data_IF_603591128840
#
_entry.id   IF_603591128840
#
_cell.length_a   1.000
_cell.length_b   1.000
_cell.length_c   1.000
_cell.angle_alpha   90.00
_cell.angle_beta   90.00
_cell.angle_gamma   90.00
#
_symmetry.space_group_name_H-M   'P 1'
#
loop_
_entity.id
_entity.type
_entity.pdbx_description
1 polymer ?
#
# COMPACT_ATOMS: atom_id res chain seq x y z
N UNK A 1 29.65 -2.39 3.07
CA UNK A 1 28.80 -2.10 3.08
C UNK A 1 27.87 -2.89 2.07
N UNK A 2 26.74 -3.68 2.87
CA UNK A 2 25.67 -4.58 1.62
C UNK A 2 24.81 -3.10 1.15
N UNK A 3 24.64 -2.74 0.06
CA UNK A 3 24.01 -1.73 -0.63
C UNK A 3 22.08 -1.58 -0.28
N UNK A 4 21.81 -0.70 0.13
CA UNK A 4 20.66 -0.75 0.75
C UNK A 4 19.70 -0.30 -0.54
N UNK A 5 19.43 -1.37 -1.09
CA UNK A 5 18.05 -1.11 -2.27
C UNK A 5 17.25 -0.08 -2.03
N UNK A 6 16.72 -0.62 -0.77
CA UNK A 6 15.11 0.37 -0.41
C UNK A 6 15.79 1.98 -0.54
N UNK A 7 16.97 2.10 0.17
CA UNK A 7 17.44 3.47 0.59
C UNK A 7 17.95 4.40 -0.50
N UNK A 8 18.62 3.48 -1.83
CA UNK A 8 19.13 4.35 -2.99
C UNK A 8 17.39 4.32 -3.62
N UNK A 9 16.73 3.32 -3.87
CA UNK A 9 15.27 3.34 -4.22
C UNK A 9 14.76 4.97 -4.16
N UNK A 10 14.25 4.64 -2.77
CA UNK A 10 13.57 6.16 -1.92
C UNK A 10 14.78 7.66 -2.23
N UNK A 11 15.59 7.73 -1.90
CA UNK A 11 16.58 9.25 -1.77
C UNK A 11 17.57 9.06 -2.82
N UNK A 12 17.55 8.10 -3.63
CA UNK A 12 19.02 8.82 -5.06
C UNK A 12 20.50 9.12 -3.68
N UNK A 13 20.96 8.38 -2.59
CA UNK A 13 22.01 8.26 -2.06
C UNK A 13 21.71 9.56 -1.24
N UNK A 14 20.75 10.40 -1.35
CA UNK A 14 20.78 11.93 -0.69
C UNK A 14 21.59 12.06 0.86
N UNK A 15 21.96 12.95 0.79
CA UNK A 15 22.40 13.05 2.48
C UNK A 15 20.78 13.41 3.60
N UNK A 16 21.07 12.17 4.65
CA UNK A 16 20.09 12.25 5.58
C UNK A 16 20.45 13.60 6.50
N UNK A 17 20.04 14.74 6.66
CA UNK A 17 20.17 15.87 7.60
C UNK A 17 19.24 15.53 9.25
N UNK A 18 20.64 14.92 10.20
CA UNK A 18 19.67 14.59 11.18
C UNK A 18 19.82 15.77 12.68
N UNK A 19 19.09 16.03 13.45
CA UNK A 19 18.89 16.70 14.39
C UNK A 19 18.39 15.92 15.25
N UNK A 20 18.67 17.05 16.87
CA UNK A 20 17.63 16.40 18.06
C UNK A 20 16.59 16.83 17.94
N UNK A 21 15.91 16.91 16.92
CA UNK A 21 14.73 17.54 16.71
C UNK A 21 13.65 16.95 15.50
N UNK A 22 14.61 16.99 14.63
CA UNK A 22 13.82 16.75 13.18
C UNK A 22 15.32 15.70 12.51
N UNK A 23 14.52 15.14 11.56
CA UNK A 23 15.14 14.28 10.94
C UNK A 23 14.86 14.50 8.97
N UNK A 24 15.68 15.07 7.88
CA UNK A 24 15.12 14.64 6.64
C UNK A 24 15.37 14.40 5.64
N UNK A 25 15.03 14.21 4.63
CA UNK A 25 15.81 13.80 3.11
C UNK A 25 15.21 14.54 2.03
N UNK A 26 15.87 14.81 1.01
CA UNK A 26 15.71 15.38 0.00
C UNK A 26 15.02 13.50 -0.82
N UNK A 27 13.76 13.54 -1.74
CA UNK A 27 13.36 12.39 -2.68
C UNK A 27 13.00 12.93 -3.89
N UNK A 28 13.81 12.46 -4.91
CA UNK A 28 12.96 12.19 -5.88
C UNK A 28 11.46 12.01 -6.69
N UNK A 29 10.59 12.23 -6.76
CA UNK A 29 9.49 11.29 -7.49
C UNK A 29 9.76 10.80 -8.42
N UNK A 30 10.75 9.99 -9.16
CA UNK A 30 10.63 9.69 -9.95
C UNK A 30 9.85 8.75 -10.86
N UNK A 31 9.94 8.26 -12.19
CA UNK A 31 9.02 7.52 -12.98
C UNK A 31 9.03 5.88 -12.30
N UNK A 32 10.35 5.42 -12.17
CA UNK A 32 10.07 4.06 -10.96
C UNK A 32 9.25 4.46 -9.85
N UNK A 33 8.62 5.26 -9.33
CA UNK A 33 7.19 5.75 -8.31
C UNK A 33 6.38 6.30 -8.39
N UNK A 34 5.94 5.80 -9.73
CA UNK A 34 4.56 6.16 -10.62
C UNK A 34 3.45 5.13 -10.12
N UNK A 35 2.52 5.49 -9.62
CA UNK A 35 0.94 4.69 -9.49
C UNK A 35 0.36 4.72 -10.46
N UNK A 36 -0.07 5.94 -10.50
CA UNK A 36 -1.21 5.86 -11.76
C UNK A 36 -0.52 6.91 -12.29
N UNK A 37 -0.88 7.14 -13.94
CA UNK A 37 -0.32 8.46 -14.99
C UNK A 37 0.22 9.44 -14.30
N UNK A 38 1.69 9.49 -14.08
CA UNK A 38 2.23 10.98 -13.70
C UNK A 38 1.80 10.73 -12.59
N UNK A 39 1.16 10.21 -11.92
CA UNK A 39 1.00 10.63 -10.15
C UNK A 39 1.47 8.92 -9.28
N UNK A 40 2.80 9.48 -8.22
CA UNK A 40 3.21 8.63 -7.31
C UNK A 40 2.71 7.78 -6.38
N UNK A 41 2.86 5.93 -6.56
CA UNK A 41 2.19 5.14 -5.74
C UNK A 41 1.92 5.89 -4.13
N UNK A 42 1.17 6.02 -3.96
CA UNK A 42 0.92 6.61 -2.15
C UNK A 42 1.67 5.30 -1.12
N UNK A 43 1.25 4.17 -1.73
CA UNK A 43 2.33 3.29 -0.79
C UNK A 43 4.14 3.81 -0.42
N UNK A 44 4.51 4.24 -1.61
CA UNK A 44 6.03 4.53 -1.83
C UNK A 44 6.03 5.86 -0.37
N UNK A 45 5.60 6.96 -0.85
CA UNK A 45 5.56 8.06 0.28
C UNK A 45 5.48 7.54 1.61
N UNK A 46 4.24 6.72 1.62
CA UNK A 46 4.17 6.14 3.33
C UNK A 46 5.34 5.27 3.48
N UNK A 47 5.81 4.28 2.73
CA UNK A 47 7.20 4.10 3.07
C UNK A 47 8.79 4.73 3.02
N UNK A 48 8.61 5.73 2.73
CA UNK A 48 9.26 7.18 2.73
C UNK A 48 9.33 7.13 4.34
N UNK A 49 7.96 7.88 4.45
CA UNK A 49 8.00 8.37 5.91
C UNK A 49 8.61 7.30 7.33
N UNK A 50 7.92 5.66 6.62
CA UNK A 50 8.25 5.03 7.82
C UNK A 50 10.20 4.63 7.80
N UNK A 51 10.63 4.66 6.90
CA UNK A 51 11.98 4.43 6.61
C UNK A 51 12.83 5.34 7.47
N UNK A 52 12.44 6.76 6.95
CA UNK A 52 12.94 7.81 8.00
C UNK A 52 12.74 8.14 9.19
N UNK A 53 11.50 7.66 9.81
CA UNK A 53 11.48 7.79 11.09
C UNK A 53 12.02 6.44 11.66
N UNK A 54 12.32 5.38 10.91
CA UNK A 54 13.48 4.00 11.58
C UNK A 54 14.91 4.96 11.64
N UNK A 55 15.21 5.79 11.19
CA UNK A 55 16.10 6.45 11.59
C UNK A 55 16.41 7.49 12.80
N UNK A 56 15.46 7.41 13.64
CA UNK A 56 15.23 8.41 14.97
C UNK A 56 16.02 7.42 16.00
N UNK A 57 16.82 7.65 16.14
CA UNK A 57 17.82 7.48 17.25
C UNK A 57 17.11 7.65 18.76
N UNK A 58 16.12 7.71 18.93
CA UNK A 58 15.65 8.17 20.18
C UNK A 58 14.53 7.99 20.42
N UNK A 59 13.65 7.38 19.08
CA UNK A 59 12.58 6.99 19.25
C UNK A 59 12.64 5.27 18.90
N UNK A 60 12.59 4.40 20.34
CA UNK A 60 12.00 2.76 20.04
C UNK A 60 13.46 2.14 19.80
N UNK A 61 14.18 2.28 18.79
CA UNK A 61 14.71 1.39 18.12
C UNK A 61 16.18 1.08 18.96
N UNK A 62 16.71 0.95 19.80
CA UNK A 62 18.29 0.17 20.18
C UNK A 62 18.05 -1.02 19.94
N UNK A 63 16.83 -1.51 19.93
CA UNK A 63 17.38 -3.08 19.65
C UNK A 63 15.90 -3.66 18.63
N UNK A 64 14.65 -3.35 18.57
CA UNK A 64 13.83 -4.08 18.03
C UNK A 64 12.71 -3.20 17.79
N UNK A 65 11.87 -2.79 17.00
CA UNK A 65 10.18 -2.38 16.50
C UNK A 65 9.66 -3.37 17.69
N UNK A 66 9.08 -2.23 18.54
CA UNK A 66 8.33 -3.02 19.75
C UNK A 66 6.67 -3.45 19.02
N UNK A 67 6.60 -4.39 18.75
CA UNK A 67 5.47 -4.73 17.90
C UNK A 67 3.98 -5.06 18.70
N UNK A 68 2.84 -4.21 18.65
CA UNK A 68 2.55 -3.69 16.91
C UNK A 68 3.21 -2.83 16.85
N UNK A 69 2.97 -2.28 15.66
CA UNK A 69 3.59 -1.15 15.23
C UNK A 69 1.90 -0.48 14.12
N UNK A 70 1.52 0.67 15.01
CA UNK A 70 0.57 1.64 14.24
C UNK A 70 0.62 2.76 13.27
N UNK A 71 0.50 2.74 12.37
CA UNK A 71 0.57 3.91 11.33
C UNK A 71 -0.53 4.58 10.95
N UNK A 72 -0.58 5.50 10.38
CA UNK A 72 -1.92 6.50 10.79
C UNK A 72 -1.11 7.40 9.27
N UNK A 73 -1.53 7.36 7.95
CA UNK A 73 -1.59 8.32 7.03
C UNK A 73 -2.65 9.00 6.45
N UNK A 74 -2.24 10.34 5.79
CA UNK A 74 -3.47 11.28 5.23
C UNK A 74 -2.70 11.87 4.00
N UNK A 75 -3.13 12.04 3.19
CA UNK A 75 -2.94 12.34 1.42
C UNK A 75 -3.78 13.87 1.18
N UNK A 76 -2.85 14.39 0.39
CA UNK A 76 -4.32 14.86 -0.50
C UNK A 76 -4.28 16.73 0.02
N UNK A 77 -3.64 17.27 0.65
CA UNK A 77 -2.99 18.51 1.01
C UNK A 77 -2.05 19.41 -0.17
N UNK A 78 -1.17 19.10 -0.77
CA UNK A 78 -0.61 19.09 -1.68
C UNK A 78 -0.53 18.04 -3.23
N UNK A 79 -0.31 18.25 -4.18
CA UNK A 79 -0.46 17.86 -5.55
C UNK A 79 1.15 17.68 -5.73
N UNK A 80 1.17 16.34 -6.04
CA UNK A 80 3.28 16.03 -6.38
C UNK A 80 2.70 14.90 -7.37
N UNK A 81 3.70 15.40 -8.75
CA UNK A 81 3.93 14.37 -9.86
C UNK A 81 4.60 13.81 -10.21
N UNK A 82 4.43 12.50 -11.02
CA UNK A 82 6.17 12.38 -11.43
C UNK A 82 7.26 13.32 -11.41
N UNK A 83 8.31 13.68 -11.43
CA UNK A 83 9.38 14.29 -11.94
C UNK A 83 9.49 15.20 -10.71
N UNK A 84 8.62 15.70 -9.47
CA UNK A 84 8.67 16.55 -8.46
C UNK A 84 9.59 15.89 -7.62
N UNK A 85 10.80 17.18 -6.96
CA UNK A 85 11.31 16.83 -5.93
C UNK A 85 10.44 17.15 -4.53
N UNK A 86 10.78 16.69 -3.70
CA UNK A 86 9.88 16.69 -2.42
C UNK A 86 11.16 16.90 -1.21
N UNK A 87 10.51 16.92 -0.26
CA UNK A 87 11.38 16.63 1.50
C UNK A 87 10.49 15.77 1.92
N UNK A 88 11.18 14.78 2.99
CA UNK A 88 10.56 14.26 3.47
C UNK A 88 11.12 14.53 5.02
N UNK A 89 10.30 14.65 6.31
CA UNK A 89 10.94 15.01 6.95
C UNK A 89 9.92 14.22 8.40
N UNK A 90 10.65 13.65 9.55
CA UNK A 90 10.20 13.20 11.00
C UNK A 90 10.73 13.86 12.00
N UNK A 91 9.32 14.23 12.75
CA UNK A 91 9.82 14.26 13.79
C UNK A 91 9.46 13.77 15.16
N UNK A 92 9.98 13.36 16.46
CA UNK A 92 9.51 12.36 17.41
C UNK A 92 8.46 13.05 18.23
N UNK A 93 7.60 12.65 18.90
CA UNK A 93 6.46 12.92 19.46
C UNK A 93 6.41 12.42 20.87
N UNK A 94 5.90 12.84 21.85
CA UNK A 94 5.69 11.64 22.80
C UNK A 94 5.18 10.54 23.18
N UNK A 95 4.34 9.84 21.86
CA UNK A 95 3.76 8.50 21.95
C UNK A 95 4.53 8.04 20.40
N UNK A 96 5.41 8.47 19.83
CA UNK A 96 5.88 8.23 18.39
C UNK A 96 6.77 9.08 17.34
N UNK A 97 6.28 8.85 16.44
CA UNK A 97 6.80 9.83 15.45
C UNK A 97 5.88 10.32 14.39
N UNK A 98 5.91 11.99 14.38
CA UNK A 98 5.01 12.85 13.47
C UNK A 98 6.23 12.96 12.55
N UNK A 99 5.82 12.55 11.05
CA UNK A 99 5.92 12.85 9.75
C UNK A 99 5.73 13.32 8.51
N UNK A 100 6.63 14.24 7.05
CA UNK A 100 5.52 14.83 6.24
C UNK A 100 6.16 15.36 5.11
N UNK A 101 5.47 14.12 4.28
CA UNK A 101 6.09 14.79 2.62
C UNK A 101 6.00 16.11 2.36
N UNK A 102 6.77 17.02 2.03
CA UNK A 102 5.98 18.04 1.22
C UNK A 102 6.69 18.55 -0.20
N UNK A 103 6.02 18.84 -0.97
CA UNK A 103 6.63 19.63 -2.27
C UNK A 103 7.88 20.50 -1.86
N UNK A 104 9.13 20.94 -2.79
CA UNK A 104 9.24 22.26 -2.37
C UNK A 104 8.98 23.36 -2.64
N UNK A 105 8.72 24.01 -1.50
CA UNK A 105 7.96 25.67 -1.22
C UNK A 105 6.57 25.55 -0.82
N UNK A 106 6.29 24.02 -0.70
CA UNK A 106 4.41 24.36 -0.97
C UNK A 106 4.42 24.43 0.63
N UNK A 107 3.23 24.94 1.42
CA UNK A 107 2.58 25.48 2.81
C UNK A 107 2.27 24.33 3.38
N UNK A 108 1.54 23.45 1.86
CA UNK A 108 0.43 22.30 2.47
C UNK A 108 1.37 20.65 2.07
N UNK A 109 1.90 19.75 3.34
CA UNK A 109 2.04 18.25 3.06
C UNK A 109 1.19 17.67 1.71
N UNK A 110 2.17 17.09 1.00
CA UNK A 110 1.03 15.81 0.49
C UNK A 110 0.72 15.25 0.83
N UNK A 111 1.80 14.33 2.18
CA UNK A 111 1.68 13.32 3.04
C UNK A 111 1.67 13.55 4.39
N UNK A 112 1.18 13.54 5.31
CA UNK A 112 1.58 13.47 6.81
C UNK A 112 1.37 11.95 6.93
N UNK A 113 2.05 11.63 8.04
CA UNK A 113 1.94 10.32 8.57
C UNK A 113 2.12 10.50 10.21
N UNK A 114 1.72 9.51 10.85
CA UNK A 114 1.91 9.23 12.32
C UNK A 114 1.94 7.71 12.63
N UNK A 115 3.20 7.80 13.82
CA UNK A 115 3.56 5.66 13.82
C UNK A 115 4.09 5.66 15.37
N UNK A 116 3.10 5.04 16.01
CA UNK A 116 3.39 4.98 17.28
C UNK A 116 3.61 3.51 18.01
N UNK A 117 3.71 3.04 18.62
CA UNK A 117 4.19 1.85 19.38
C UNK A 117 3.70 1.70 20.85
N UNK A 118 2.11 1.54 20.79
CA UNK A 118 1.35 1.57 21.90
C UNK A 118 0.48 0.02 21.92
N UNK A 119 0.77 -0.79 23.24
CA UNK A 119 0.61 -1.78 23.64
C UNK A 119 -1.31 -2.08 23.63
N UNK A 120 -1.79 -0.65 23.50
CA UNK A 120 -3.01 -0.48 23.11
C UNK A 120 -3.50 -0.28 21.59
N UNK A 121 -4.01 -1.41 21.41
CA UNK A 121 -4.30 -1.36 20.32
C UNK A 121 -5.67 -0.31 19.65
N UNK A 122 -5.60 0.63 18.72
CA UNK A 122 -6.81 1.19 18.33
C UNK A 122 -7.87 0.20 18.01
N UNK A 123 -9.07 1.06 18.47
CA UNK A 123 -10.14 -0.01 17.87
C UNK A 123 -9.85 -0.91 17.14
N UNK A 124 -10.12 -2.23 17.25
CA UNK A 124 -10.21 -3.09 16.33
C UNK A 124 -10.79 -3.03 15.11
N UNK A 125 -10.47 -2.45 14.19
CA UNK A 125 -11.56 -2.93 12.83
C UNK A 125 -11.66 -4.30 12.54
N UNK A 126 -12.63 -4.70 13.31
CA UNK A 126 -12.17 -6.29 13.16
C UNK A 126 -12.97 -6.67 11.36
N UNK A 127 -13.18 -5.41 10.62
CA UNK A 127 -13.31 -6.13 9.12
C UNK A 127 -12.46 -7.01 8.66
N UNK A 128 -11.09 -6.70 8.67
CA UNK A 128 -10.52 -7.37 7.63
C UNK A 128 -10.66 -8.89 8.04
N UNK A 129 -10.17 -9.47 9.74
CA UNK A 129 -10.68 -10.39 9.62
C UNK A 129 -11.85 -11.64 9.64
N UNK A 130 -12.59 -10.76 9.49
CA UNK A 130 -14.58 -11.34 8.66
C UNK A 130 -13.86 -12.40 7.51
N UNK A 131 -13.14 -12.03 6.64
CA UNK A 131 -13.23 -12.52 5.34
C UNK A 131 -11.97 -12.96 4.94
N UNK A 132 -10.63 -13.29 6.06
CA UNK A 132 -9.99 -14.01 5.75
C UNK A 132 -10.11 -15.65 5.60
N UNK A 133 -9.74 -16.34 4.56
CA UNK A 133 -10.23 -17.98 5.18
C UNK A 133 -9.78 -18.56 5.78
N UNK A 134 -10.30 -20.04 6.30
CA UNK A 134 -9.90 -20.41 7.22
C UNK A 134 -8.24 -20.94 6.72
N UNK A 135 -8.45 -21.74 5.56
CA UNK A 135 -7.19 -22.42 5.07
C UNK A 135 -7.18 -21.94 3.44
N UNK A 136 -6.03 -22.09 2.61
CA UNK A 136 -5.88 -21.74 1.51
C UNK A 136 -6.35 -22.50 0.26
N UNK A 137 -6.70 -23.64 0.47
CA UNK A 137 -7.57 -24.03 -0.28
C UNK A 137 -9.08 -24.28 -0.53
N UNK A 138 -9.90 -23.08 0.39
CA UNK A 138 -10.70 -22.04 -0.38
C UNK A 138 -10.68 -21.51 -1.11
N UNK A 139 -9.46 -20.70 -1.53
CA UNK A 139 -9.61 -20.10 -2.86
C UNK A 139 -8.56 -20.66 -3.78
N UNK A 140 -7.76 -21.32 -3.56
CA UNK A 140 -7.40 -22.32 -4.69
C UNK A 140 -7.76 -22.85 -5.99
N UNK A 141 -7.67 -22.18 -6.66
CA UNK A 141 -8.26 -22.82 -8.25
C UNK A 141 -9.85 -22.23 -8.21
N UNK A 142 -9.69 -20.79 -7.72
CA UNK A 142 -11.25 -20.13 -7.23
C UNK A 142 -10.94 -18.42 -8.05
N UNK A 143 -9.81 -18.52 -8.10
CA UNK A 143 -9.12 -17.08 -8.69
C UNK A 143 -9.33 -16.53 -10.33
N UNK A 144 -9.93 -15.42 -10.36
CA UNK A 144 -10.07 -14.62 -11.11
C UNK A 144 -9.14 -13.37 -11.30
N UNK A 145 -8.36 -13.57 -12.65
CA UNK A 145 -6.96 -12.90 -12.77
C UNK A 145 -8.04 -11.15 -13.06
N UNK A 146 -7.09 -10.27 -12.15
CA UNK A 146 -7.73 -8.69 -12.28
C UNK A 146 -6.60 -7.79 -13.13
N UNK A 147 -7.10 -7.28 -14.43
CA UNK A 147 -5.71 -6.33 -15.27
C UNK A 147 -4.96 -5.33 -14.53
N UNK A 148 -4.10 -4.63 -14.69
CA UNK A 148 -3.12 -4.35 -14.20
C UNK A 148 -3.19 -2.67 -15.11
N UNK A 149 -2.23 -2.06 -14.43
CA UNK A 149 -1.62 -0.46 -15.18
C UNK A 149 -0.28 -0.99 -15.30
N UNK A 150 -0.28 -0.59 -16.68
CA UNK A 150 1.38 -1.29 -16.78
C UNK A 150 2.55 -0.87 -16.45
N UNK A 151 2.76 0.50 -16.14
CA UNK A 151 3.77 1.29 -15.09
C UNK A 151 3.84 1.59 -13.85
N UNK A 152 2.47 0.96 -12.88
CA UNK A 152 2.34 0.84 -11.75
C UNK A 152 3.64 0.11 -10.92
N UNK A 153 3.94 1.25 -10.33
CA UNK A 153 4.94 0.50 -9.25
C UNK A 153 4.61 -0.69 -8.64
N UNK A 154 3.20 -1.45 -7.87
CA UNK A 154 2.65 -2.22 -7.56
C UNK A 154 2.43 -3.28 -9.00
N UNK A 155 1.07 -3.34 -9.40
CA UNK A 155 0.78 -4.20 -10.36
C UNK A 155 1.28 -4.29 -11.68
N UNK A 156 2.35 -3.65 -12.06
CA UNK A 156 2.91 -3.38 -13.91
C UNK A 156 3.99 -4.15 -13.29
N UNK A 157 3.29 -5.88 -14.06
CA UNK A 157 4.31 -6.71 -13.67
C UNK A 157 5.45 -7.11 -15.04
N UNK A 158 5.00 -6.25 -16.14
CA UNK A 158 5.61 -6.03 -16.98
C UNK A 158 6.37 -4.77 -17.50
N UNK A 159 6.35 -4.01 -16.44
CA UNK A 159 7.41 -3.12 -16.05
C UNK A 159 8.64 -2.84 -16.04
N UNK A 160 9.37 -2.01 -16.79
CA UNK A 160 11.05 -2.29 -16.98
C UNK A 160 11.50 -1.60 -15.81
N UNK A 161 11.51 -0.96 -15.02
CA UNK A 161 11.34 0.05 -13.91
C UNK A 161 11.27 -0.94 -12.76
N UNK A 162 12.10 -0.62 -11.54
CA UNK A 162 11.84 -1.35 -10.39
C UNK A 162 10.35 -1.55 -9.86
N UNK A 163 9.90 -2.03 -9.21
CA UNK A 163 8.60 -2.26 -8.71
C UNK A 163 8.64 -3.58 -7.86
N UNK A 164 7.19 -3.60 -7.55
CA UNK A 164 6.62 -5.13 -6.47
C UNK A 164 6.31 -6.19 -7.49
N UNK A 165 5.80 -5.97 -9.09
CA UNK A 165 4.99 -6.53 -9.96
C UNK A 165 3.68 -7.47 -9.70
N UNK A 166 3.23 -7.18 -8.39
CA UNK A 166 2.54 -8.19 -8.09
C UNK A 166 0.91 -7.95 -9.01
N UNK A 167 0.72 -9.94 -9.24
CA UNK A 167 -0.73 -9.69 -9.91
C UNK A 167 -1.80 -9.74 -8.83
N UNK A 168 -2.80 -9.25 -9.36
CA UNK A 168 -3.74 -9.26 -8.19
C UNK A 168 -5.08 -10.27 -8.67
N UNK A 169 -6.06 -10.75 -8.19
CA UNK A 169 -6.75 -11.66 -8.45
C UNK A 169 -8.39 -11.50 -7.70
N UNK A 170 -9.23 -11.77 -8.19
CA UNK A 170 -10.61 -11.72 -7.62
C UNK A 170 -10.78 -13.24 -7.00
N UNK A 171 -11.34 -13.26 -5.83
CA UNK A 171 -12.01 -14.01 -5.02
C UNK A 171 -13.34 -13.92 -5.07
N UNK A 172 -14.25 -14.96 -5.44
CA UNK A 172 -15.94 -14.67 -4.98
C UNK A 172 -15.91 -15.35 -3.26
N UNK A 173 -16.04 -14.81 -2.40
CA UNK A 173 -16.10 -15.60 -1.17
C UNK A 173 -17.17 -15.66 -0.93
N UNK A 174 -17.51 -16.63 0.47
CA UNK A 174 -19.50 -17.00 0.97
C UNK A 174 -19.53 -15.03 1.38
N UNK A 175 -18.44 -14.23 1.71
CA UNK A 175 -19.02 -13.04 2.68
C UNK A 175 -18.81 -11.42 1.45
N UNK A 176 -18.56 -11.78 -0.02
CA UNK A 176 -18.54 -10.88 -1.15
C UNK A 176 -17.49 -11.10 -1.64
N UNK A 177 -17.55 -10.06 -2.58
CA UNK A 177 -16.02 -10.10 -3.27
C UNK A 177 -14.61 -9.80 -2.53
N UNK A 178 -13.46 -10.52 -2.48
CA UNK A 178 -12.59 -9.72 -2.04
C UNK A 178 -11.27 -10.06 -3.13
N UNK A 179 -10.41 -9.18 -3.23
CA UNK A 179 -9.23 -8.72 -4.14
C UNK A 179 -8.26 -9.58 -3.49
N UNK A 180 -7.31 -10.65 -3.93
CA UNK A 180 -6.20 -11.06 -3.44
C UNK A 180 -4.55 -10.76 -4.13
N UNK A 181 -3.36 -10.38 -3.58
CA UNK A 181 -2.52 -10.87 -3.90
C UNK A 181 -1.33 -11.77 -3.06
N UNK A 182 -0.03 -12.01 -4.04
CA UNK A 182 0.47 -13.40 -3.16
C UNK A 182 1.93 -12.84 -3.43
N UNK A 183 2.49 -13.41 -2.40
CA UNK A 183 4.21 -12.98 -2.00
C UNK A 183 4.56 -14.20 -1.47
N UNK A 184 5.86 -14.98 -2.41
CA UNK A 184 6.49 -16.06 -1.19
C UNK A 184 5.79 -17.38 -2.35
N UNK A 185 5.02 -17.22 -2.91
CA UNK A 185 4.44 -18.55 -3.70
C UNK A 185 5.33 -18.81 -5.13
N UNK A 186 5.75 -18.10 -5.68
CA UNK A 186 6.34 -18.12 -7.40
C UNK A 186 7.84 -17.48 -6.99
N UNK A 187 9.13 -18.06 -7.03
CA UNK A 187 10.19 -17.77 -7.00
C UNK A 187 10.49 -16.80 -7.89
N UNK A 188 10.20 -16.74 -9.03
CA UNK A 188 10.60 -15.72 -10.73
C UNK A 188 9.46 -14.14 -9.85
N UNK A 189 8.48 -14.56 -9.30
CA UNK A 189 8.02 -13.32 -8.81
C UNK A 189 8.82 -12.50 -7.05
N UNK A 190 9.40 -13.29 -6.58
CA UNK A 190 10.39 -13.13 -5.40
C UNK A 190 10.97 -12.48 -5.79
N UNK A 191 12.03 -12.24 -6.41
CA UNK A 191 13.36 -11.40 -7.34
C UNK A 191 12.76 -10.07 -7.01
N UNK A 192 11.41 -10.22 -7.37
CA UNK A 192 11.40 -8.24 -7.22
C UNK A 192 11.00 -7.66 -5.94
N UNK A 193 10.28 -8.64 -4.97
CA UNK A 193 10.28 -7.91 -3.82
C UNK A 193 11.16 -7.80 -3.09
N UNK A 194 12.03 -9.37 -2.95
CA UNK A 194 12.98 -9.47 -2.05
C UNK A 194 13.90 -7.96 -2.47
N UNK A 195 14.09 -7.28 -3.39
CA UNK A 195 14.88 -5.74 -3.26
C UNK A 195 14.53 -5.31 -2.22
N UNK A 196 12.91 -4.81 -1.92
CA UNK A 196 12.48 -4.44 -0.75
C UNK A 196 12.39 -4.90 0.40
N UNK A 197 13.78 -5.22 0.55
CA UNK A 197 13.59 -5.86 1.57
C UNK A 197 14.99 -5.55 2.92
N UNK A 198 15.47 -5.55 3.89
CA UNK A 198 16.61 -4.91 4.81
C UNK A 198 16.25 -6.15 5.63
N UNK A 199 17.72 -6.78 6.03
CA UNK A 199 17.96 -7.42 7.17
C UNK A 199 17.36 -9.26 7.26
N UNK A 200 16.85 -9.65 5.92
CA UNK A 200 16.00 -10.78 5.40
C UNK A 200 14.45 -10.51 5.86
N UNK A 201 14.27 -9.16 5.97
CA UNK A 201 12.59 -9.02 6.35
C UNK A 201 12.05 -8.19 5.23
N UNK A 202 10.74 -8.41 4.75
CA UNK A 202 10.01 -6.99 3.65
C UNK A 202 10.05 -6.24 4.46
N UNK A 203 10.63 -5.07 3.34
CA UNK A 203 10.61 -3.64 4.03
C UNK A 203 8.83 -3.00 4.48
N UNK A 204 8.29 -2.51 5.11
CA UNK A 204 7.18 -1.65 5.06
C UNK A 204 6.62 -1.21 3.86
N UNK A 205 7.50 -0.56 3.08
CA UNK A 205 7.15 0.02 1.53
C UNK A 205 6.21 -0.97 0.87
N UNK A 206 6.48 -2.47 1.00
CA UNK A 206 6.28 -3.27 0.44
C UNK A 206 4.42 -3.59 0.61
N UNK A 207 4.20 -3.71 2.23
CA UNK A 207 3.24 -3.61 3.05
C UNK A 207 2.12 -2.48 2.44
N UNK A 208 2.67 -1.59 2.88
CA UNK A 208 2.09 -0.11 2.67
C UNK A 208 1.57 -0.15 1.22
N UNK A 209 2.31 -0.26 0.42
CA UNK A 209 2.06 -0.25 -1.55
C UNK A 209 1.21 -1.34 -2.04
N UNK A 210 1.11 -2.47 -1.42
CA UNK A 210 0.74 -3.89 -1.86
C UNK A 210 -1.00 -3.55 -1.07
N UNK A 211 -0.88 -3.75 0.05
CA UNK A 211 -2.31 -3.22 0.94
C UNK A 211 -3.00 -2.24 -0.16
N UNK A 212 -2.52 -1.07 0.02
CA UNK A 212 -3.17 0.10 -0.58
C UNK A 212 -3.96 -0.41 -2.36
N UNK A 213 -3.07 -0.78 -3.03
CA UNK A 213 -3.62 -1.32 -4.39
C UNK A 213 -4.73 -2.32 -4.16
N UNK A 214 -4.66 -3.45 -2.77
CA UNK A 214 -5.38 -4.46 -3.16
C UNK A 214 -6.70 -4.02 -1.89
N UNK A 215 -6.69 -3.26 -1.15
CA UNK A 215 -8.02 -2.41 -1.17
C UNK A 215 -8.29 -1.03 -2.11
N UNK A 216 -7.81 -0.83 -2.87
CA UNK A 216 -7.89 0.20 -3.98
C UNK A 216 -8.77 -0.71 -5.25
N UNK A 217 -8.18 -1.86 -5.45
CA UNK A 217 -9.14 -2.28 -6.27
C UNK A 217 -10.03 -3.26 -5.58
N UNK A 218 -10.04 -3.80 -4.29
CA UNK A 218 -11.59 -3.79 -3.77
C UNK A 218 -12.53 -3.16 -3.63
N UNK A 219 -11.96 -1.68 -3.24
CA UNK A 219 -13.28 -0.70 -3.44
C UNK A 219 -13.52 -0.35 -4.95
N UNK A 220 -12.60 -0.85 -6.36
CA UNK A 220 -13.18 -0.36 -7.03
C UNK A 220 -14.07 -1.74 -7.73
N UNK A 221 -13.85 -2.97 -7.43
CA UNK A 221 -14.82 -4.32 -7.45
C UNK A 221 -16.08 -4.20 -7.14
N UNK A 222 -16.17 -3.46 -6.04
CA UNK A 222 -17.53 -3.42 -5.31
C UNK A 222 -18.27 -2.13 -5.21
N UNK A 223 -17.69 -0.68 -6.46
CA UNK A 223 -18.54 0.04 -6.39
C UNK A 223 -18.27 0.48 -8.12
N UNK A 224 -17.39 0.11 -8.96
CA UNK A 224 -17.13 0.09 -10.33
C UNK A 224 -16.31 1.88 -10.88
N UNK A 225 -15.84 2.12 -9.66
CA UNK A 225 -14.73 3.87 -9.54
C UNK A 225 -13.47 3.62 -8.92
N UNK A 226 -12.54 4.31 -10.07
CA UNK A 226 -11.78 4.39 -9.71
C UNK A 226 -11.39 5.62 -8.53
N UNK A 227 -10.62 5.57 -8.01
CA UNK A 227 -10.22 6.77 -6.97
C UNK A 227 -8.84 6.84 -6.15
N UNK A 228 -8.62 8.06 -5.28
CA UNK A 228 -7.31 7.92 -4.48
C UNK A 228 -7.12 7.80 -3.38
N UNK A 229 -6.24 7.16 -2.51
CA UNK A 229 -6.10 7.03 -0.95
C UNK A 229 -5.95 8.61 -0.49
N UNK A 230 -7.01 8.61 0.69
CA UNK A 230 -6.92 10.02 1.38
C UNK A 230 -6.68 9.83 2.31
N UNK A 231 -6.92 8.49 3.08
CA UNK A 231 -6.35 7.93 4.84
C UNK A 231 -6.43 6.87 4.58
N UNK A 232 -5.47 6.38 5.34
CA UNK A 232 -4.85 5.03 5.49
C UNK A 232 -4.28 4.67 6.98
N UNK A 233 -4.77 3.51 7.41
CA UNK A 233 -4.48 3.26 8.69
C UNK A 233 -3.75 1.25 8.46
N UNK A 234 -2.80 1.27 9.24
CA UNK A 234 -1.83 -0.16 8.61
C UNK A 234 -1.63 -0.49 10.66
N UNK A 235 -1.82 -1.35 10.73
CA UNK A 235 -1.24 -2.06 11.99
C UNK A 235 -0.40 -3.46 11.61
N UNK A 236 0.69 -3.25 12.10
CA UNK A 236 1.74 -4.08 11.84
C UNK A 236 2.25 -4.94 12.67
N UNK A 237 1.38 -6.26 13.38
CA UNK A 237 1.97 -7.65 14.26
C UNK A 237 2.79 -7.92 14.48
N UNK A 238 3.83 -8.32 13.39
CA UNK A 238 5.45 -8.27 13.68
C UNK A 238 6.45 -8.08 12.00
N UNK A 239 7.13 -8.34 12.06
CA UNK A 239 8.57 -8.22 10.98
C UNK A 239 7.79 -9.58 10.16
N UNK A 240 8.29 -9.69 8.93
CA UNK A 240 7.53 -10.47 7.86
C UNK A 240 9.22 -11.19 7.63
N UNK A 241 9.15 -12.30 7.00
CA UNK A 241 10.47 -12.57 6.60
C UNK A 241 10.45 -12.30 4.71
N UNK A 242 11.09 -12.48 4.12
CA UNK A 242 11.48 -12.67 2.82
C UNK A 242 10.92 -13.85 1.87
N UNK A 243 10.91 -14.89 3.02
CA UNK A 243 10.54 -16.28 2.34
C UNK A 243 8.93 -16.21 3.02
N UNK A 244 8.64 -15.97 3.41
CA UNK A 244 7.01 -16.49 4.02
C UNK A 244 6.30 -16.12 3.04
N UNK A 245 5.30 -17.36 3.05
CA UNK A 245 4.22 -17.16 1.71
C UNK A 245 2.75 -16.46 2.71
N UNK A 246 2.46 -15.21 1.86
CA UNK A 246 2.06 -13.50 2.38
C UNK A 246 0.66 -13.81 1.12
N UNK A 247 -0.31 -13.73 1.69
CA UNK A 247 -1.83 -13.28 1.24
C UNK A 247 -2.13 -12.20 1.56
N UNK A 248 -2.03 -11.26 0.52
CA UNK A 248 -2.82 -10.15 0.74
C UNK A 248 -4.19 -9.82 0.40
N UNK A 249 -5.14 -9.66 1.42
CA UNK A 249 -6.86 -9.76 1.03
C UNK A 249 -7.24 -8.12 0.83
N UNK A 250 -8.01 -7.52 0.20
CA UNK A 250 -8.71 -6.66 0.08
C UNK A 250 -10.20 -6.33 0.01
N UNK A 251 -11.23 -5.37 0.39
CA UNK A 251 -12.29 -5.28 0.13
C UNK A 251 -12.77 -4.13 0.13
N UNK A 252 -13.79 -3.80 -0.29
CA UNK A 252 -14.44 -2.36 -0.46
C UNK A 252 -15.68 -2.70 0.52
N UNK A 253 -15.67 -1.90 1.46
CA UNK A 253 -16.75 -2.20 2.63
C UNK A 253 -17.93 -1.15 2.59
N UNK A 254 -18.08 0.04 2.31
CA UNK A 254 -18.88 1.10 2.47
C UNK A 254 -18.84 2.22 0.99
N UNK A 255 -19.67 2.59 0.75
CA UNK A 255 -19.63 4.27 -0.32
C UNK A 255 -20.30 5.38 0.34
N UNK A 256 -20.38 6.73 0.41
CA UNK A 256 -20.75 7.68 0.77
C UNK A 256 -20.74 8.56 -0.21
N UNK A 257 -21.44 9.24 -0.75
CA UNK A 257 -21.90 10.27 -1.82
C UNK A 257 -22.18 9.70 -3.41
N UNK A 258 -21.81 10.36 -4.49
CA UNK A 258 -22.72 10.11 -5.59
C UNK A 258 -20.96 10.84 -6.26
N UNK A 259 -20.81 9.86 -7.36
CA UNK A 259 -19.45 10.39 -8.43
C UNK A 259 -19.92 11.94 -8.88
N UNK A 260 -21.12 12.36 -9.39
CA UNK A 260 -21.29 13.52 -10.15
C UNK A 260 -20.79 14.52 -9.30
N UNK A 261 -20.98 14.32 -7.67
CA UNK A 261 -20.30 15.49 -6.67
C UNK A 261 -19.13 15.45 -5.68
N UNK A 262 -19.57 14.17 -4.93
CA UNK A 262 -18.42 14.11 -4.55
C UNK A 262 -18.43 12.72 -3.83
N UNK A 263 -18.04 11.68 -4.06
CA UNK A 263 -18.01 10.41 -3.74
C UNK A 263 -16.83 9.59 -3.04
N UNK A 264 -16.99 8.86 -1.88
CA UNK A 264 -15.90 8.53 -1.14
C UNK A 264 -16.09 7.34 -0.94
N UNK A 265 -15.49 6.10 -1.30
CA UNK A 265 -15.65 4.48 -0.24
C UNK A 265 -14.65 4.24 0.33
N UNK A 266 -14.74 3.53 1.54
CA UNK A 266 -13.63 2.77 2.42
C UNK A 266 -13.55 1.40 2.08
N UNK A 267 -12.35 1.06 1.87
CA UNK A 267 -11.96 -0.55 2.01
C UNK A 267 -10.97 -1.11 3.45
N UNK A 268 -11.30 -2.21 3.41
CA UNK A 268 -10.48 -3.00 4.63
C UNK A 268 -9.50 -3.99 3.86
N UNK A 269 -8.88 -3.98 4.14
CA UNK A 269 -7.28 -4.61 3.88
C UNK A 269 -6.43 -5.73 4.93
N UNK A 270 -5.82 -6.88 4.79
CA UNK A 270 -4.73 -7.43 5.75
C UNK A 270 -3.67 -8.57 5.16
N UNK A 271 -2.89 -8.47 5.38
CA UNK A 271 -1.83 -9.39 5.22
C UNK A 271 -1.95 -10.71 5.83
N UNK A 272 -2.00 -11.96 5.55
CA UNK A 272 -1.77 -12.72 6.36
C UNK A 272 -0.85 -14.06 5.40
N UNK A 273 -0.11 -14.48 6.61
CA UNK A 273 1.42 -15.61 6.68
C UNK A 273 0.44 -17.05 6.07
N UNK A 274 0.56 -17.76 5.19
CA UNK A 274 0.01 -18.99 5.35
C UNK A 274 1.23 -19.90 5.92
N UNK A 275 -0.02 -20.49 6.65
CA UNK A 275 1.41 -21.87 7.35
C UNK A 275 1.75 -23.14 7.46
N UNK A 276 2.21 -24.24 7.31
CA UNK A 276 2.41 -25.35 6.79
C UNK A 276 0.84 -26.15 6.31
N UNK A 277 0.01 -26.01 7.70
CA UNK A 277 -1.19 -26.27 7.58
C UNK A 277 -2.22 -25.91 6.78
N UNK A 278 -1.73 -24.87 6.05
CA UNK A 278 -2.82 -23.97 5.18
C UNK A 278 -3.31 -23.35 5.47
N UNK A 279 -3.58 -22.95 7.21
CA UNK A 279 -3.84 -21.96 7.78
C UNK A 279 -3.69 -20.62 7.88
N UNK A 280 -4.04 -19.62 8.03
CA UNK A 280 -3.47 -18.21 7.69
C UNK A 280 -3.14 -17.59 9.44
N UNK A 281 -2.28 -16.88 9.20
CA UNK A 281 -1.78 -15.88 10.54
C UNK A 281 -1.90 -14.82 10.03
N UNK A 282 -2.56 -13.90 10.26
CA UNK A 282 -3.14 -12.49 10.17
C UNK A 282 -1.66 -11.59 10.64
N UNK A 283 -0.75 -11.15 9.69
CA UNK A 283 0.37 -10.09 10.36
C UNK A 283 0.25 -8.63 10.19
N UNK A 284 -0.37 -8.17 9.20
CA UNK A 284 -1.00 -7.11 9.09
C UNK A 284 -2.19 -6.80 8.99
N UNK A 285 -3.21 -5.81 9.27
CA UNK A 285 -4.16 -4.93 9.22
C UNK A 285 -4.31 -3.98 8.39
N UNK A 286 -5.19 -3.30 7.52
CA UNK A 286 -5.35 -2.05 7.35
C UNK A 286 -6.70 -1.96 6.95
N UNK A 287 -6.81 -0.31 6.97
CA UNK A 287 -8.04 0.39 6.74
C UNK A 287 -8.14 1.70 6.17
N UNK A 288 -8.88 1.90 4.71
CA UNK A 288 -8.28 3.44 4.25
C UNK A 288 -9.65 3.92 3.37
N UNK A 289 -9.96 5.43 3.22
CA UNK A 289 -10.98 5.52 2.14
C UNK A 289 -9.97 6.51 1.37
N UNK A 290 -10.74 6.37 0.24
CA UNK A 290 -10.44 6.95 -1.44
C UNK A 290 -11.57 7.97 -1.43
N UNK A 291 -11.12 8.90 -2.37
CA UNK A 291 -11.82 9.66 -3.16
C UNK A 291 -11.66 9.10 -4.38
N UNK A 292 -13.30 8.94 -4.32
CA UNK A 292 -13.75 8.53 -6.42
C UNK A 292 -13.56 9.30 -7.05
N UNK A 293 -12.98 9.20 -8.28
CA UNK A 293 -12.68 10.37 -8.99
C UNK A 293 -13.57 9.77 -10.71
N UNK A 294 -14.19 10.34 -11.27
CA UNK A 294 -14.73 10.56 -12.66
C UNK A 294 -14.32 10.21 -13.45
N UNK A 295 -12.82 11.23 -13.60
CA UNK A 295 -11.96 11.90 -14.75
C UNK A 295 -10.59 10.14 -14.73
N UNK A 296 -10.53 9.57 -13.26
CA UNK A 296 -9.46 8.96 -13.12
C UNK A 296 -10.49 7.16 -13.76
N UNK A 297 -11.57 7.26 -13.20
CA UNK A 297 -12.86 5.85 -14.31
C UNK A 297 -12.49 5.74 -15.29
N UNK A 298 -12.93 7.20 -16.22
CA UNK A 298 -13.17 7.27 -17.42
C UNK A 298 -11.29 7.28 -18.28
N UNK A 299 -10.67 7.52 -17.25
CA UNK A 299 -8.84 7.24 -17.45
C UNK A 299 -8.17 5.20 -17.67
N UNK A 300 -8.83 4.89 -16.67
CA UNK A 300 -9.02 3.67 -16.22
C UNK A 300 -9.44 2.94 -17.47
N UNK A 301 -10.76 3.10 -18.10
CA UNK A 301 -11.57 2.70 -19.15
C UNK A 301 -10.78 2.77 -20.41
N UNK A 302 -9.80 4.08 -20.74
CA UNK A 302 -9.41 4.06 -21.73
C UNK A 302 -8.16 3.66 -22.20
N UNK A 303 -7.52 4.00 -21.19
CA UNK A 303 -5.78 3.91 -20.95
C UNK A 303 -5.51 3.06 -20.18
N UNK A 304 -5.58 3.29 -18.67
CA UNK A 304 -4.95 2.46 -17.87
C UNK A 304 -4.98 1.28 -17.65
N UNK A 305 -6.33 0.28 -18.29
CA UNK A 305 -6.50 -1.14 -17.87
C UNK A 305 -6.66 -1.76 -19.71
N UNK A 306 -5.63 -2.60 -19.98
CA UNK A 306 -5.23 -3.05 -21.20
C UNK A 306 -7.23 -3.58 -21.73
N UNK A 307 -7.14 -2.84 -23.24
CA UNK A 307 -8.40 -2.68 -23.81
C UNK A 307 -9.39 -4.45 -24.47
N UNK A 308 -8.41 -5.11 -24.00
CA UNK A 308 -9.03 -6.64 -24.13
C UNK A 308 -9.44 -6.73 -22.77
N UNK A 309 -9.25 -6.43 -21.80
CA UNK A 309 -9.74 -6.76 -20.41
C UNK A 309 -10.57 -5.59 -19.77
N UNK A 310 -10.86 -4.27 -20.00
CA UNK A 310 -12.22 -3.34 -19.81
C UNK A 310 -13.35 -3.48 -19.97
N UNK A 311 -13.79 -4.30 -20.81
CA UNK A 311 -15.04 -4.56 -20.95
C UNK A 311 -15.12 -5.22 -19.75
N UNK A 312 -14.51 -6.95 -19.49
CA UNK A 312 -14.63 -7.64 -18.94
C UNK A 312 -14.50 -7.04 -17.26
N UNK A 313 -13.53 -6.26 -17.10
CA UNK A 313 -13.31 -5.61 -15.50
C UNK A 313 -14.25 -4.60 -15.10
N UNK A 314 -15.07 -4.08 -15.75
CA UNK A 314 -16.76 -2.58 -15.75
C UNK A 314 -17.50 -3.78 -15.69
N UNK A 315 -17.60 -4.73 -16.77
CA UNK A 315 -18.77 -6.10 -16.39
C UNK A 315 -18.47 -6.64 -14.67
N UNK A 316 -17.53 -7.10 -14.52
CA UNK A 316 -17.33 -7.69 -13.72
C UNK A 316 -18.11 -6.80 -11.81
N UNK A 317 -17.12 -5.62 -12.41
CA UNK A 317 -17.76 -4.26 -11.28
C UNK A 317 -19.16 -4.13 -11.02
N UNK A 318 -19.66 -3.38 -12.23
CA UNK A 318 -21.22 -3.28 -12.62
C UNK A 318 -22.20 -4.31 -11.80
N UNK A 319 -22.12 -5.51 -12.53
CA UNK A 319 -22.83 -6.68 -12.53
C UNK A 319 -22.96 -7.03 -10.83
N UNK A 320 -22.74 -6.43 -9.49
CA UNK A 320 -22.93 -6.82 -8.48
C UNK A 320 -23.15 -5.48 -7.29
N UNK A 321 -23.76 -4.50 -8.44
CA UNK A 321 -24.52 -2.91 -8.21
C UNK A 321 -25.90 -3.18 -7.97
N UNK A 322 -26.34 -4.50 -8.82
CA UNK A 322 -27.92 -4.54 -9.30
C UNK A 322 -28.58 -5.39 -8.57
#
# INVERSE_FOLDING_TARGET
MQNDFVRTFLYDDADIVKSAEKISVSMMMDADKEGWVGIPHGGIGMGAIFDLANDFDHCVYENDLTYPVHCSFRMGGSEVRVGDPVLVEAMPTETGISARISPQGAEMPYITGEISFSDDAPEKDDYARNYVPENFSQISGKLEHIPYYLNCFVCGVDRSMPGLKRRFHLWNSPQGDVVCAFSGFNPQDEQTIHRFSRDGCLHPITLFAVLDETMGWGGFMAYAQGGVSVRLKYTLFRKLGVHEKIVFFGRGEQVKGHIDKRMFFWASGCGAVMRDDGSFEVVVESSGQWYAMKALTEQMKKELIPREQNEKIFAMAANRNG
#
